data_IF_200651498857
#
_entry.id   IF_200651498857
#
_cell.length_a   1.000
_cell.length_b   1.000
_cell.length_c   1.000
_cell.angle_alpha   90.00
_cell.angle_beta   90.00
_cell.angle_gamma   90.00
#
_symmetry.space_group_name_H-M   'P 1'
#
loop_
_entity.id
_entity.type
_entity.pdbx_description
1 polymer ?
#
# COMPACT_ATOMS: atom_id res chain seq x y z
N UNK A 1 16.60 -9.37 24.59
CA UNK A 1 16.43 -8.95 23.05
C UNK A 1 17.35 -9.74 21.75
N UNK A 2 16.72 -9.82 20.87
CA UNK A 2 17.59 -10.52 19.76
C UNK A 2 18.76 -9.46 19.69
N UNK A 3 19.65 -9.87 18.86
CA UNK A 3 20.81 -8.84 18.56
C UNK A 3 21.20 -9.18 16.56
N UNK A 4 21.19 -8.61 16.19
CA UNK A 4 21.95 -8.10 14.73
C UNK A 4 23.53 -7.81 14.63
N UNK A 5 24.32 -8.85 14.31
CA UNK A 5 25.31 -8.30 14.36
C UNK A 5 26.52 -7.98 13.30
N UNK A 6 25.76 -8.57 12.10
CA UNK A 6 26.34 -8.25 10.73
C UNK A 6 24.99 -7.93 9.78
N UNK A 7 24.87 -7.03 8.81
CA UNK A 7 24.01 -6.94 7.30
C UNK A 7 24.70 -7.05 6.29
N UNK A 8 24.73 -7.64 5.26
CA UNK A 8 24.86 -8.26 3.93
C UNK A 8 24.13 -7.81 2.98
N UNK A 9 24.07 -7.05 1.69
CA UNK A 9 23.64 -6.73 0.76
C UNK A 9 24.07 -7.56 -0.47
N UNK A 10 22.94 -8.86 -0.82
CA UNK A 10 23.23 -10.10 -1.54
C UNK A 10 23.13 -9.36 -3.15
N UNK A 11 21.90 -8.62 -3.34
CA UNK A 11 21.62 -8.24 -4.50
C UNK A 11 22.04 -6.65 -5.20
N UNK A 12 22.15 -6.32 -6.04
CA UNK A 12 21.89 -4.50 -7.03
C UNK A 12 21.24 -4.66 -8.04
N UNK A 13 19.90 -4.38 -7.29
CA UNK A 13 18.62 -4.08 -8.73
C UNK A 13 18.10 -3.21 -8.34
N UNK A 14 17.56 -2.39 -9.62
CA UNK A 14 16.97 -1.40 -9.79
C UNK A 14 16.16 -0.72 -8.40
N UNK A 15 15.29 -1.51 -8.05
CA UNK A 15 13.91 -1.35 -7.64
C UNK A 15 13.55 -2.25 -6.17
N UNK A 16 14.46 -3.70 -6.07
CA UNK A 16 14.43 -4.05 -5.06
C UNK A 16 15.82 -5.35 -4.75
N UNK A 17 16.07 -4.69 -3.14
CA UNK A 17 17.34 -5.19 -2.99
C UNK A 17 16.88 -6.16 -1.77
N UNK A 18 17.94 -7.46 -1.84
CA UNK A 18 17.97 -8.92 -0.80
C UNK A 18 19.01 -8.50 0.16
N UNK A 19 18.86 -8.47 1.48
CA UNK A 19 19.82 -8.28 2.64
C UNK A 19 19.45 -9.43 3.11
N UNK A 20 21.22 -10.23 3.46
CA UNK A 20 21.28 -11.01 4.63
C UNK A 20 21.45 -10.00 6.44
N UNK A 21 20.73 -10.96 7.29
CA UNK A 21 21.13 -10.68 8.01
C UNK A 21 21.63 -11.73 9.34
N UNK A 22 22.79 -11.59 10.11
CA UNK A 22 23.07 -12.64 10.96
C UNK A 22 22.67 -12.09 12.11
N UNK A 23 21.77 -12.78 12.75
CA UNK A 23 21.76 -12.47 14.23
C UNK A 23 21.69 -13.32 15.46
N UNK A 24 21.73 -13.12 16.63
CA UNK A 24 21.43 -13.81 17.74
C UNK A 24 19.86 -13.90 18.09
N UNK A 25 18.99 -14.66 18.64
CA UNK A 25 17.84 -15.11 19.54
C UNK A 25 17.85 -14.52 20.73
N UNK A 26 16.94 -13.85 21.49
CA UNK A 26 17.03 -14.27 23.16
C UNK A 26 17.50 -15.20 23.54
N UNK A 27 17.75 -16.30 23.07
CA UNK A 27 18.12 -17.48 23.76
C UNK A 27 19.75 -17.79 23.18
N UNK A 28 20.22 -16.73 22.86
CA UNK A 28 21.44 -17.07 21.89
C UNK A 28 21.93 -18.41 21.05
N UNK A 29 20.68 -18.74 20.24
CA UNK A 29 21.02 -19.33 19.01
C UNK A 29 21.38 -18.27 17.65
N UNK A 30 22.30 -18.77 16.96
CA UNK A 30 22.28 -18.04 15.57
C UNK A 30 21.25 -18.04 14.94
N UNK A 31 20.81 -16.61 14.34
CA UNK A 31 19.78 -16.78 12.93
C UNK A 31 19.86 -15.94 11.89
N UNK A 32 19.88 -16.77 10.72
CA UNK A 32 20.03 -16.13 9.63
C UNK A 32 18.42 -15.55 8.98
N UNK A 33 18.82 -14.43 8.57
CA UNK A 33 17.48 -13.59 8.13
C UNK A 33 17.43 -13.10 6.85
N UNK A 34 16.38 -13.17 5.82
CA UNK A 34 16.40 -12.58 4.69
C UNK A 34 15.94 -11.34 4.49
N UNK A 35 15.67 -10.33 4.19
CA UNK A 35 14.75 -9.02 4.09
C UNK A 35 14.97 -8.42 2.78
N UNK A 36 13.67 -8.40 2.40
CA UNK A 36 13.64 -7.78 0.29
C UNK A 36 13.38 -5.70 0.72
N UNK A 37 14.02 -5.16 0.62
CA UNK A 37 14.21 -3.85 0.67
C UNK A 37 14.01 -2.93 -0.35
N UNK A 38 13.75 -1.98 -0.48
CA UNK A 38 14.20 -0.69 -1.81
C UNK A 38 15.33 -0.52 -1.34
N UNK A 39 15.78 -0.43 -0.09
CA UNK A 39 17.14 0.59 0.13
C UNK A 39 18.32 0.25 -0.65
N UNK A 40 19.05 1.18 -1.01
CA UNK A 40 20.25 1.11 -2.25
C UNK A 40 21.29 0.61 -1.12
N UNK A 41 21.33 0.66 0.00
CA UNK A 41 22.29 0.37 0.55
C UNK A 41 21.91 0.44 2.07
N UNK A 42 23.03 -0.62 2.57
CA UNK A 42 22.92 -1.06 4.16
C UNK A 42 22.11 0.33 5.05
N UNK A 43 22.59 1.29 5.05
CA UNK A 43 22.86 2.74 5.71
C UNK A 43 21.34 2.74 5.85
N UNK A 44 20.68 2.90 4.50
CA UNK A 44 19.20 3.30 4.19
C UNK A 44 18.38 1.99 4.78
N UNK A 45 18.52 1.45 4.79
CA UNK A 45 17.58 0.53 5.60
C UNK A 45 16.70 0.80 7.27
N UNK A 46 15.66 0.52 7.37
CA UNK A 46 14.76 1.11 8.36
C UNK A 46 15.45 0.61 9.49
N UNK A 47 15.68 -0.36 9.56
CA UNK A 47 16.45 -1.09 10.54
C UNK A 47 17.64 0.14 11.41
N UNK A 48 18.71 0.50 10.22
CA UNK A 48 19.51 1.07 10.47
C UNK A 48 19.53 2.94 10.75
N UNK A 49 18.42 3.22 9.76
CA UNK A 49 17.77 4.57 10.03
C UNK A 49 16.82 4.76 10.99
N UNK A 50 16.38 3.57 11.74
CA UNK A 50 15.34 3.68 13.15
C UNK A 50 14.19 4.83 12.42
N UNK A 51 13.81 5.04 10.95
CA UNK A 51 12.99 5.84 10.61
C UNK A 51 11.67 4.75 9.93
N UNK A 52 10.37 4.92 10.00
CA UNK A 52 9.15 4.43 9.19
C UNK A 52 8.85 5.59 8.28
N UNK A 53 9.33 5.61 7.48
CA UNK A 53 9.00 6.70 6.14
C UNK A 53 7.98 5.03 5.22
N UNK A 54 6.96 6.00 4.83
CA UNK A 54 6.31 5.58 4.13
C UNK A 54 7.33 5.21 2.08
N UNK A 55 7.28 4.25 1.90
CA UNK A 55 7.95 4.09 0.52
C UNK A 55 6.46 3.79 -0.50
N UNK A 56 5.56 3.77 -0.36
CA UNK A 56 4.01 4.21 -0.88
C UNK A 56 2.47 4.55 -0.45
N UNK A 57 1.62 4.80 -0.95
CA UNK A 57 0.48 5.18 -0.32
C UNK A 57 -0.41 3.89 -1.23
N UNK A 58 -1.31 3.96 -0.10
CA UNK A 58 -2.71 2.96 -0.36
C UNK A 58 -3.95 4.13 -0.30
N UNK A 59 -4.75 3.89 -1.88
CA UNK A 59 -5.34 5.22 -1.56
C UNK A 59 -6.80 4.61 -1.72
N UNK A 60 -7.68 5.22 -0.25
CA UNK A 60 -8.95 4.44 0.35
C UNK A 60 -10.07 5.55 -0.08
N UNK A 61 -10.55 5.36 -1.52
CA UNK A 61 -11.76 6.34 -1.81
C UNK A 61 -13.14 5.79 -1.87
N UNK A 62 -13.80 6.94 -1.64
CA UNK A 62 -15.35 7.01 -2.17
C UNK A 62 -15.63 7.55 -3.15
N UNK A 63 -16.49 6.97 -4.27
CA UNK A 63 -16.59 7.81 -5.50
C UNK A 63 -17.95 8.34 -5.66
N UNK A 64 -17.68 9.56 -6.14
CA UNK A 64 -19.36 10.26 -6.72
C UNK A 64 -19.85 11.19 -5.40
N UNK A 65 -21.32 11.56 -6.18
CA UNK A 65 -21.69 12.24 -4.75
C UNK A 65 -22.42 11.54 -3.84
N UNK A 66 -23.27 10.66 -3.90
CA UNK A 66 -23.59 9.14 -2.99
C UNK A 66 -22.26 8.51 -1.81
N UNK A 67 -21.22 8.55 -2.63
CA UNK A 67 -20.33 7.95 -2.11
C UNK A 67 -20.64 6.64 -1.27
N UNK A 68 -21.55 5.28 -2.31
CA UNK A 68 -21.77 4.27 -2.26
C UNK A 68 -20.77 2.99 -2.72
N UNK A 69 -19.77 3.89 -3.62
CA UNK A 69 -18.92 3.34 -4.26
C UNK A 69 -17.32 3.09 -4.08
N UNK A 70 -16.49 1.84 -3.92
CA UNK A 70 -14.96 2.33 -3.85
C UNK A 70 -14.31 2.35 -4.88
N UNK A 71 -13.47 3.42 -5.05
CA UNK A 71 -12.57 2.93 -6.21
C UNK A 71 -11.58 1.45 -6.08
N UNK A 72 -11.37 0.90 -6.84
CA UNK A 72 -10.14 -0.28 -6.76
C UNK A 72 -9.75 -0.56 -8.19
N UNK A 73 -8.46 -0.92 -8.03
CA UNK A 73 -8.34 -1.69 -9.29
C UNK A 73 -7.70 -2.70 -9.72
N UNK A 74 -7.87 -3.84 -10.79
CA UNK A 74 -7.72 -4.89 -11.11
C UNK A 74 -6.66 -4.80 -11.51
N UNK A 75 -5.38 -5.17 -11.00
CA UNK A 75 -4.12 -5.07 -12.03
C UNK A 75 -3.37 -7.14 -12.46
N UNK A 76 -2.79 -6.92 -13.15
CA UNK A 76 -2.02 -8.18 -13.09
C UNK A 76 -0.73 -8.17 -12.69
N UNK A 77 -0.62 -8.76 -11.25
CA UNK A 77 0.54 -9.39 -10.57
C UNK A 77 2.15 -10.34 -11.39
N UNK A 78 2.61 -10.46 -11.60
CA UNK A 78 3.82 -11.04 -12.08
C UNK A 78 4.38 -11.82 -11.16
N UNK A 79 4.28 -11.83 -9.70
CA UNK A 79 4.67 -12.34 -8.42
C UNK A 79 3.57 -13.69 -8.02
N UNK A 80 2.05 -13.42 -8.71
CA UNK A 80 1.28 -14.09 -8.85
C UNK A 80 1.44 -15.04 -9.90
N UNK A 81 1.30 -14.11 -11.34
CA UNK A 81 1.35 -14.56 -12.81
C UNK A 81 -0.49 -14.49 -12.60
N UNK A 82 -1.01 -13.80 -12.21
CA UNK A 82 -2.86 -13.06 -12.39
C UNK A 82 -2.94 -12.45 -12.18
N UNK A 83 -4.39 -11.56 -11.86
CA UNK A 83 -4.69 -10.37 -11.42
C UNK A 83 -5.15 -10.45 -9.83
N UNK A 84 -4.92 -9.36 -9.64
CA UNK A 84 -5.36 -8.97 -7.98
C UNK A 84 -6.49 -7.98 -7.95
N UNK A 85 -7.29 -7.58 -7.04
CA UNK A 85 -7.59 -6.59 -6.22
C UNK A 85 -7.35 -5.80 -5.34
N UNK A 86 -7.27 -4.62 -5.98
CA UNK A 86 -6.33 -3.64 -4.71
C UNK A 86 -6.96 -2.09 -4.81
N UNK A 87 -6.76 -1.77 -3.82
CA UNK A 87 -6.67 -0.06 -3.89
C UNK A 87 -5.85 0.10 -4.70
N UNK A 88 -5.86 1.81 -5.65
CA UNK A 88 -5.34 2.32 -6.67
C UNK A 88 -3.64 3.15 -5.20
N UNK A 89 -2.85 2.55 -5.86
CA UNK A 89 -1.48 2.39 -5.01
C UNK A 89 -0.47 2.87 -5.99
N UNK A 90 0.90 3.48 -5.31
CA UNK A 90 1.79 4.14 -5.85
C UNK A 90 3.00 4.54 -4.93
N UNK A 91 3.89 4.25 -5.29
CA UNK A 91 5.76 4.83 -4.96
C UNK A 91 5.57 6.65 -4.47
N UNK A 92 5.71 6.62 -3.09
CA UNK A 92 6.12 8.04 -3.08
C UNK A 92 7.44 8.61 -3.43
N UNK A 93 7.54 9.39 -4.29
CA UNK A 93 8.56 9.92 -5.15
C UNK A 93 10.04 10.74 -4.12
N UNK A 94 10.99 10.78 -4.66
CA UNK A 94 11.69 11.62 -3.66
C UNK A 94 11.22 13.05 -3.28
N UNK A 95 11.11 13.35 -2.39
CA UNK A 95 10.70 14.59 -1.74
C UNK A 95 9.20 14.99 -2.02
N UNK A 96 8.34 13.98 -2.51
CA UNK A 96 7.37 13.87 -2.29
C UNK A 96 6.61 14.09 -1.50
N UNK A 97 5.53 14.64 -0.91
CA UNK A 97 4.55 14.62 0.36
C UNK A 97 3.53 13.02 0.40
N UNK A 98 2.78 12.71 1.34
CA UNK A 98 2.42 11.46 0.52
C UNK A 98 0.94 11.56 -0.28
N UNK A 99 0.41 12.62 0.83
CA UNK A 99 -0.51 13.29 0.47
C UNK A 99 -0.84 13.24 -1.11
N UNK A 100 0.20 14.37 -1.83
CA UNK A 100 0.50 14.50 -2.99
C UNK A 100 0.64 13.12 -4.22
N UNK A 101 1.62 12.58 -3.92
CA UNK A 101 1.64 11.32 -4.19
C UNK A 101 0.64 10.25 -4.43
N UNK A 102 -0.52 10.76 -3.43
CA UNK A 102 -1.66 9.45 -3.67
C UNK A 102 -2.69 10.68 -4.98
N UNK A 103 -2.67 12.06 -4.78
CA UNK A 103 -3.52 12.48 -6.24
C UNK A 103 -3.03 12.29 -7.39
N UNK A 104 -1.46 12.13 -7.19
CA UNK A 104 -1.00 11.84 -8.20
C UNK A 104 -1.19 10.28 -9.16
N UNK A 105 -0.84 9.44 -8.02
CA UNK A 105 -1.17 8.13 -8.15
C UNK A 105 -2.96 7.63 -8.41
N UNK A 106 -3.34 8.38 -7.77
CA UNK A 106 -5.14 8.10 -8.53
C UNK A 106 -5.23 8.70 -10.08
N UNK A 107 -4.83 9.78 -10.20
CA UNK A 107 -5.09 10.19 -11.56
C UNK A 107 -4.42 9.13 -12.45
N UNK A 108 -3.02 9.07 -12.14
CA UNK A 108 -2.43 8.15 -13.36
C UNK A 108 -2.86 6.50 -13.43
N UNK A 109 -2.94 6.22 -12.77
CA UNK A 109 -3.98 4.78 -12.62
C UNK A 109 -5.42 5.16 -12.62
N UNK A 110 -6.34 5.83 -12.64
CA UNK A 110 -7.53 6.15 -12.95
C UNK A 110 -8.64 6.96 -13.66
N UNK A 111 -7.48 8.24 -13.48
CA UNK A 111 -7.94 9.25 -14.39
C UNK A 111 -8.76 10.18 -13.74
N UNK A 112 -9.36 9.76 -12.58
CA UNK A 112 -9.66 10.22 -11.29
C UNK A 112 -9.34 11.09 -10.60
N UNK A 113 -10.05 12.35 -10.57
CA UNK A 113 -9.77 13.52 -9.49
C UNK A 113 -9.67 13.21 -8.44
N UNK A 114 -8.91 13.18 -6.54
CA UNK A 114 -8.63 12.59 -5.60
C UNK A 114 -9.04 14.11 -4.90
N UNK A 115 -9.46 13.77 -3.85
CA UNK A 115 -9.45 15.18 -2.77
C UNK A 115 -9.20 14.38 -1.13
N UNK A 116 -7.86 14.12 -1.17
CA UNK A 116 -7.88 13.54 0.44
C UNK A 116 -8.56 14.63 1.52
N UNK A 117 -9.09 13.81 2.85
CA UNK A 117 -9.57 13.76 3.83
C UNK A 117 -8.81 14.44 4.63
N UNK A 118 -8.69 15.67 5.67
CA UNK A 118 -7.44 15.88 7.09
C UNK A 118 -8.18 14.61 7.87
N UNK A 119 -7.42 13.89 8.62
CA UNK A 119 -7.90 12.21 9.49
C UNK A 119 -6.77 12.87 10.95
N UNK A 120 -7.11 12.32 11.66
CA UNK A 120 -6.13 11.90 12.64
C UNK A 120 -5.20 11.37 11.68
N UNK A 121 -3.50 11.72 12.35
CA UNK A 121 -2.31 11.25 11.50
C UNK A 121 -2.25 9.65 11.78
N UNK A 122 -2.71 9.43 13.12
CA UNK A 122 -2.85 7.87 13.41
C UNK A 122 -3.30 6.87 12.59
N UNK A 123 -3.81 7.47 11.61
CA UNK A 123 -4.92 6.64 10.59
C UNK A 123 -3.94 6.83 8.94
N UNK A 124 -3.02 7.40 9.10
CA UNK A 124 -2.17 7.95 7.99
C UNK A 124 -0.74 7.33 7.81
N UNK A 125 -0.43 7.56 9.55
CA UNK A 125 1.03 6.65 9.51
C UNK A 125 1.46 5.44 9.17
N UNK A 126 2.63 5.61 8.69
CA UNK A 126 3.20 4.12 7.62
C UNK A 126 2.69 2.96 8.77
N UNK A 127 2.44 1.98 7.86
CA UNK A 127 2.27 0.77 8.59
C UNK A 127 2.84 0.04 7.42
N UNK A 128 3.52 -1.55 8.23
CA UNK A 128 4.25 -2.59 7.51
C UNK A 128 3.61 -3.59 7.05
N UNK A 129 3.60 -3.69 5.91
CA UNK A 129 2.96 -4.07 4.49
C UNK A 129 2.83 -5.89 5.11
N UNK A 130 4.61 -6.17 5.21
CA UNK A 130 4.56 -7.72 5.08
C UNK A 130 5.91 -7.65 5.85
N UNK A 131 6.33 -7.23 7.18
CA UNK A 131 7.30 -7.46 8.14
C UNK A 131 7.96 -8.86 8.01
N UNK A 132 7.46 -9.45 7.97
CA UNK A 132 7.85 -11.07 8.00
C UNK A 132 9.08 -11.36 6.95
N UNK A 133 8.88 -11.04 5.86
CA UNK A 133 9.75 -10.57 4.01
C UNK A 133 10.32 -8.99 3.97
N UNK A 134 9.83 -8.56 4.43
CA UNK A 134 9.67 -7.11 3.75
C UNK A 134 9.96 -5.81 4.41
N UNK A 135 10.79 -4.82 4.72
CA UNK A 135 10.87 -3.55 5.92
C UNK A 135 9.86 -2.63 5.30
N UNK A 136 9.03 -2.86 4.21
CA UNK A 136 8.07 -2.04 3.20
C UNK A 136 7.16 -1.61 4.44
N UNK A 137 6.94 0.01 3.96
CA UNK A 137 5.48 0.14 4.74
C UNK A 137 4.98 0.77 3.69
N UNK A 138 3.31 1.67 3.75
CA UNK A 138 2.66 2.08 3.28
C UNK A 138 1.55 3.32 4.20
N UNK A 139 1.45 4.26 3.62
CA UNK A 139 0.91 5.58 4.55
C UNK A 139 -1.11 4.97 3.38
N UNK A 140 -1.67 5.49 4.44
CA UNK A 140 -3.13 5.34 3.50
C UNK A 140 -3.42 6.59 3.48
N UNK A 141 -3.91 6.89 2.44
CA UNK A 141 -4.79 8.32 2.26
C UNK A 141 -6.31 8.04 2.43
N UNK A 142 -6.97 8.42 2.99
CA UNK A 142 -8.74 8.54 2.66
C UNK A 142 -9.05 9.24 2.17
N UNK A 143 -10.03 9.55 1.27
CA UNK A 143 -11.17 11.10 0.64
C UNK A 143 -11.77 10.31 -0.39
N UNK A 144 -12.26 11.42 -1.62
CA UNK A 144 -13.38 10.97 -2.15
C UNK A 144 -12.67 11.26 -3.90
N UNK A 145 -13.26 10.21 -4.53
CA UNK A 145 -12.69 10.52 -5.93
C UNK A 145 -14.23 10.97 -6.87
N UNK A 146 -14.02 12.02 -7.91
CA UNK A 146 -14.61 12.10 -8.86
C UNK A 146 -14.33 12.25 -10.34
N UNK A 147 -15.08 12.02 -11.12
CA UNK A 147 -15.03 12.48 -12.61
C UNK A 147 -15.46 11.28 -13.48
N UNK A 148 -14.24 11.18 -14.37
CA UNK A 148 -14.98 9.98 -15.34
C UNK A 148 -13.63 9.05 -15.29
N UNK A 149 -13.77 7.77 -15.59
CA UNK A 149 -12.60 6.73 -15.63
C UNK A 149 -11.51 7.20 -16.98
N UNK A 150 -10.46 7.23 -16.80
CA UNK A 150 -9.52 7.28 -17.81
C UNK A 150 -8.25 6.61 -17.82
N UNK A 151 -7.87 5.82 -18.83
CA UNK A 151 -6.59 4.96 -18.82
C UNK A 151 -5.27 6.03 -19.83
N UNK A 152 -5.83 7.09 -19.80
CA UNK A 152 -4.53 7.97 -20.41
C UNK A 152 -3.27 8.25 -20.27
N UNK A 153 -3.47 8.44 -18.68
CA UNK A 153 -2.14 8.15 -17.86
C UNK A 153 -2.00 7.34 -17.15
N UNK A 154 -2.50 6.11 -17.58
CA UNK A 154 -1.48 5.07 -17.35
C UNK A 154 -0.06 4.37 -17.76
N UNK A 155 0.66 3.84 -17.11
CA UNK A 155 1.94 3.32 -17.50
C UNK A 155 2.00 2.62 -18.78
N UNK A 156 2.98 2.10 -19.74
CA UNK A 156 2.86 0.94 -20.47
C UNK A 156 3.35 -0.25 -19.68
N UNK A 157 3.97 -0.37 -18.67
CA UNK A 157 4.47 -1.04 -18.08
C UNK A 157 3.36 -1.99 -17.39
N UNK A 158 1.98 -0.90 -16.66
CA UNK A 158 1.06 -1.44 -15.94
C UNK A 158 -0.20 -2.23 -16.59
N UNK A 159 -0.78 -2.99 -16.18
CA UNK A 159 -2.09 -3.77 -17.01
C UNK A 159 -3.25 -3.14 -15.92
N UNK A 160 -3.61 -2.47 -15.53
CA UNK A 160 -4.82 -1.84 -14.98
C UNK A 160 -6.01 -1.53 -15.41
N UNK A 161 -7.04 -2.16 -14.86
CA UNK A 161 -8.80 -1.86 -14.76
C UNK A 161 -9.06 -1.23 -13.55
N UNK A 162 -10.10 0.17 -14.05
CA UNK A 162 -10.30 0.70 -12.91
C UNK A 162 -11.88 0.24 -12.65
N UNK A 163 -12.20 -0.12 -11.20
CA UNK A 163 -13.69 -0.99 -10.90
C UNK A 163 -14.27 0.05 -9.57
N UNK A 164 -15.58 0.23 -10.19
CA UNK A 164 -16.18 1.44 -9.25
C UNK A 164 -17.19 0.45 -8.40
N UNK A 165 -16.62 -0.43 -7.42
CA UNK A 165 -17.48 -1.33 -7.07
C UNK A 165 -18.30 -1.08 -5.92
N UNK A 166 -19.50 -0.91 -5.74
CA UNK A 166 -20.45 -1.06 -5.15
C UNK A 166 -20.43 -2.00 -3.66
N UNK A 167 -21.40 -2.01 -2.88
CA UNK A 167 -21.38 -3.19 -1.80
C UNK A 167 -21.64 -5.27 -2.26
N UNK A 168 -22.32 -5.03 -3.15
CA UNK A 168 -22.66 -6.41 -3.86
C UNK A 168 -21.74 -6.27 -4.57
N UNK A 169 -20.95 -5.93 -5.60
CA UNK A 169 -19.43 -6.18 -6.54
C UNK A 169 -18.36 -6.30 -5.33
N UNK A 170 -18.27 -5.44 -4.39
CA UNK A 170 -17.16 -5.78 -3.21
C UNK A 170 -17.73 -7.48 -2.29
N UNK A 171 -18.87 -7.74 -2.39
CA UNK A 171 -18.94 -9.30 -1.67
C UNK A 171 -18.68 -10.05 -2.24
N UNK A 172 -18.95 -9.62 -3.98
CA UNK A 172 -18.26 -10.94 -5.24
C UNK A 172 -16.84 -11.14 -5.13
N UNK A 173 -16.38 -9.81 -5.07
CA UNK A 173 -14.82 -9.77 -5.23
C UNK A 173 -13.99 -10.36 -4.15
N UNK A 174 -14.23 -10.36 -2.62
CA UNK A 174 -14.16 -10.94 -1.66
C UNK A 174 -14.30 -12.38 -1.97
N UNK A 175 -15.63 -12.91 -2.62
CA UNK A 175 -15.49 -14.03 -2.48
C UNK A 175 -14.92 -15.29 -3.75
N UNK A 176 -14.84 -14.55 -4.70
CA UNK A 176 -14.53 -14.76 -5.89
C UNK A 176 -12.73 -14.78 -6.45
N UNK A 177 -12.37 -13.54 -6.12
CA UNK A 177 -11.25 -13.19 -6.47
C UNK A 177 -10.15 -13.35 -5.48
N UNK A 178 -8.80 -13.02 -6.20
CA UNK A 178 -7.64 -12.49 -5.45
C UNK A 178 -7.71 -11.04 -4.93
N UNK A 179 -7.41 -10.90 -3.64
CA UNK A 179 -7.73 -9.02 -2.74
C UNK A 179 -6.39 -9.64 -2.13
N UNK A 180 -5.55 -8.10 -2.24
CA UNK A 180 -4.57 -8.04 -1.59
C UNK A 180 -4.84 -7.88 -0.12
N UNK A 181 -4.28 -8.22 1.17
CA UNK A 181 -4.39 -8.52 2.46
C UNK A 181 -4.96 -6.75 2.99
N UNK A 182 -4.38 -5.62 2.59
CA UNK A 182 -4.94 -4.41 2.77
C UNK A 182 -6.55 -3.87 2.63
N UNK A 183 -6.31 -4.16 0.92
CA UNK A 183 -7.55 -3.95 0.39
C UNK A 183 -8.69 -5.18 1.10
N UNK A 184 -8.93 -6.67 1.17
CA UNK A 184 -9.58 -7.08 1.71
C UNK A 184 -10.15 -6.82 2.85
N UNK A 185 -8.95 -6.28 3.85
CA UNK A 185 -9.62 -5.56 5.34
C UNK A 185 -10.57 -4.54 5.30
N UNK A 186 -9.93 -3.38 4.53
CA UNK A 186 -10.60 -2.25 4.09
C UNK A 186 -11.89 -2.28 3.67
N UNK A 187 -12.25 -3.35 2.66
CA UNK A 187 -13.42 -3.49 2.50
C UNK A 187 -14.24 -4.65 2.87
N UNK A 188 -13.86 -5.48 3.79
CA UNK A 188 -14.63 -6.24 5.30
C UNK A 188 -15.47 -4.65 6.28
N UNK A 189 -14.54 -3.38 6.35
CA UNK A 189 -15.14 -2.28 6.80
C UNK A 189 -15.88 -1.73 6.07
N UNK A 190 -15.90 -1.78 4.85
CA UNK A 190 -16.48 -0.55 4.41
C UNK A 190 -18.04 -1.60 3.64
N UNK A 191 -18.07 -3.09 4.20
CA UNK A 191 -19.37 -3.20 4.04
C UNK A 191 -19.90 -3.51 5.39
N UNK A 192 -19.22 -3.00 6.48
CA UNK A 192 -19.73 -3.11 8.01
C UNK A 192 -20.55 -2.18 8.12
N UNK A 193 -20.25 -0.66 7.38
CA UNK A 193 -21.08 0.82 8.17
C UNK A 193 -21.32 1.16 6.82
N UNK A 194 -22.41 2.20 7.46
CA UNK A 194 -23.25 2.91 6.14
C UNK A 194 -22.38 3.76 6.02
N UNK A 195 -22.04 4.64 6.54
CA UNK A 195 -20.74 5.95 6.36
C UNK A 195 -19.53 4.98 6.78
N UNK A 196 -18.90 4.53 5.20
CA UNK A 196 -17.90 3.89 5.45
C UNK A 196 -16.12 4.66 6.58
N UNK A 197 -16.10 6.03 6.30
CA UNK A 197 -15.80 7.28 6.83
C UNK A 197 -15.62 7.66 8.06
N UNK A 198 -16.98 6.90 9.23
CA UNK A 198 -17.55 7.37 10.36
C UNK A 198 -16.34 7.59 11.38
N UNK A 199 -15.64 6.45 11.42
CA UNK A 199 -14.43 5.81 12.49
C UNK A 199 -13.29 6.67 12.10
N UNK A 200 -13.23 7.68 10.79
CA UNK A 200 -11.98 8.85 10.90
C UNK A 200 -12.43 9.82 11.72
N UNK A 201 -13.94 10.17 12.08
CA UNK A 201 -13.75 11.37 12.53
C UNK A 201 -13.70 11.19 14.30
N UNK A 202 -12.91 9.79 14.93
CA UNK A 202 -13.04 9.64 16.09
C UNK A 202 -11.64 10.07 16.12
N UNK A 203 -11.04 10.38 17.47
CA UNK A 203 -9.43 10.72 17.91
C UNK A 203 -9.33 9.21 18.53
N UNK A 204 -8.14 9.14 18.18
CA UNK A 204 -7.53 7.64 18.75
C UNK A 204 -6.30 8.11 19.74
#
# INVERSE_FOLDING_TARGET
MGQIHNIEKLTDCKFLNLYHLNATSIHNTPVSYFVASRAKSINELKIKTGKNTPEGVIIYSLYGEKRDRVVLVRQYRYAIGGYIYEFPAGLVEPNEEFHEGAVREMYEETGLKFTPLKVDPAFEKPYFTTVGMTDESCATVYGYAEGEISKAAQEDSEEIEVVLADREEVKRILREENVAIMCAYQLMHFLQDEEPFAFLKEEL
#
